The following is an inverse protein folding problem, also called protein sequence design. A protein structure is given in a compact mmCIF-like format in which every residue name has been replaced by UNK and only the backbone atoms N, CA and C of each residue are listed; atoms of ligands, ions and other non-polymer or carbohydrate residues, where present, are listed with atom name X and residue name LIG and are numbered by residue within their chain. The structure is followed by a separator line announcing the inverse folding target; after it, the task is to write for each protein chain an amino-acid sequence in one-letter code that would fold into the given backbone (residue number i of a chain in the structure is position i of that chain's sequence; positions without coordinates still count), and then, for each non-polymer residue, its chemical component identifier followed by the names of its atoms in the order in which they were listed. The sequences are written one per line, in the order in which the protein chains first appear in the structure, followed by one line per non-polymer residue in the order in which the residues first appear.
data_IF_058188829467
#
_entry.id   IF_058188829467
#
_cell.length_a   1.000
_cell.length_b   1.000
_cell.length_c   1.000
_cell.angle_alpha   90.00
_cell.angle_beta   90.00
_cell.angle_gamma   90.00
#
_symmetry.space_group_name_H-M   'P 1'
#
loop_
_entity.id
_entity.type
_entity.pdbx_description
1 polymer ?
#
# COMPACT_ATOMS: atom_id res chain seq x y z
N UNK A 1 13.37 -5.70 -2.40
CA UNK A 1 13.60 -4.61 -2.04
C UNK A 1 15.15 -4.17 -1.25
N UNK A 2 15.79 -5.22 -0.81
CA UNK A 2 17.37 -5.22 0.03
C UNK A 2 18.41 -4.87 -1.30
N UNK A 3 18.09 -5.19 -2.69
CA UNK A 3 18.63 -4.88 -4.18
C UNK A 3 18.98 -3.71 -4.24
N UNK A 4 17.20 -2.56 -4.07
CA UNK A 4 17.26 -1.40 -4.47
C UNK A 4 18.39 -0.79 -2.91
N UNK A 5 18.20 -0.99 -1.73
CA UNK A 5 18.74 -0.26 -0.99
C UNK A 5 20.58 -0.70 -1.06
N UNK A 6 20.98 -1.51 -1.80
CA UNK A 6 22.32 -1.42 -1.42
C UNK A 6 22.48 -1.01 -3.42
N UNK A 7 21.87 -0.31 -3.60
CA UNK A 7 22.07 0.36 -5.26
C UNK A 7 21.89 -0.93 -6.54
N UNK A 8 21.74 -1.75 -6.42
CA UNK A 8 22.27 -2.89 -7.76
C UNK A 8 20.35 -2.80 -8.77
N UNK A 9 19.65 -1.95 -8.27
CA UNK A 9 18.54 -2.02 -8.52
C UNK A 9 17.78 -0.64 -8.34
N UNK A 10 17.61 0.05 -9.51
CA UNK A 10 17.25 1.47 -9.19
C UNK A 10 15.70 2.22 -8.27
N UNK A 11 14.53 0.91 -8.51
CA UNK A 11 13.40 0.90 -8.36
C UNK A 11 13.03 -0.71 -8.01
N UNK A 12 11.86 -0.81 -6.95
CA UNK A 12 10.85 -2.23 -6.85
C UNK A 12 9.71 -1.48 -6.48
N UNK A 13 8.60 -2.57 -7.09
CA UNK A 13 7.40 -2.02 -6.95
C UNK A 13 6.67 -3.71 -7.13
N UNK A 14 5.31 -3.70 -6.13
CA UNK A 14 4.97 -4.59 -5.91
C UNK A 14 3.41 -4.31 -5.11
N UNK A 15 2.33 -5.41 -5.87
CA UNK A 15 0.97 -5.26 -5.80
C UNK A 15 0.77 -5.94 -4.91
N UNK A 16 -0.02 -6.20 -3.84
CA UNK A 16 -0.92 -7.54 -3.41
C UNK A 16 0.20 -8.43 -2.50
N UNK A 17 1.20 -8.11 -2.08
CA UNK A 17 1.87 -8.53 -0.67
C UNK A 17 1.35 -8.08 0.59
N UNK A 18 1.61 -8.61 1.48
CA UNK A 18 0.78 -8.20 3.23
C UNK A 18 2.07 -7.85 3.94
N UNK A 19 1.10 -6.77 4.59
CA UNK A 19 1.90 -5.86 5.60
C UNK A 19 3.20 -6.40 6.18
N UNK A 20 3.08 -8.02 6.91
CA UNK A 20 4.81 -8.41 7.07
C UNK A 20 6.01 -8.09 6.11
N UNK A 21 5.53 -8.55 4.95
CA UNK A 21 6.86 -8.59 4.02
C UNK A 21 7.18 -6.93 3.69
N UNK A 22 6.77 -6.19 3.37
CA UNK A 22 6.46 -4.95 3.45
C UNK A 22 7.00 -4.45 4.38
N UNK A 23 6.79 -4.44 6.11
CA UNK A 23 7.18 -4.03 7.27
C UNK A 23 8.60 -3.88 7.35
N UNK A 24 9.45 -5.54 7.06
CA UNK A 24 10.80 -6.01 7.30
C UNK A 24 11.48 -4.47 5.88
N UNK A 25 10.83 -4.79 5.49
CA UNK A 25 12.05 -4.06 3.87
C UNK A 25 12.40 -2.84 3.69
N UNK A 26 10.69 -1.97 4.36
CA UNK A 26 10.29 -0.50 4.41
C UNK A 26 11.37 -0.06 5.17
N UNK A 27 11.68 -0.59 6.77
CA UNK A 27 12.74 -0.04 7.23
C UNK A 27 14.29 -0.53 6.81
N UNK A 28 14.93 -1.31 5.75
CA UNK A 28 15.84 -1.54 5.12
C UNK A 28 15.59 -0.41 4.42
N UNK A 29 14.75 -0.38 3.25
CA UNK A 29 15.06 1.08 2.32
C UNK A 29 15.18 2.47 2.85
N UNK A 30 14.21 3.01 4.30
CA UNK A 30 14.57 3.72 4.65
C UNK A 30 16.33 4.78 5.54
N UNK A 31 16.54 3.40 6.05
CA UNK A 31 18.24 3.28 7.07
C UNK A 31 19.12 3.57 5.59
N UNK A 32 18.66 3.31 4.24
CA UNK A 32 20.05 3.40 3.20
C UNK A 32 19.33 4.64 2.75
N UNK A 33 18.77 5.17 3.14
CA UNK A 33 18.15 7.03 2.17
C UNK A 33 17.16 6.33 1.21
N UNK A 34 17.03 5.52 1.40
CA UNK A 34 15.79 5.13 -0.36
C UNK A 34 14.41 5.77 0.09
N UNK A 35 13.56 5.65 -0.99
CA UNK A 35 12.37 6.59 -0.76
C UNK A 35 10.90 5.13 -0.78
N UNK A 36 9.81 5.47 -0.49
CA UNK A 36 9.25 4.64 -0.33
C UNK A 36 7.77 5.43 -0.36
N UNK A 37 6.66 5.19 -1.19
CA UNK A 37 5.69 5.36 -2.13
C UNK A 37 4.62 4.92 -2.02
N UNK A 38 3.57 4.67 -2.17
CA UNK A 38 1.99 4.07 -2.88
C UNK A 38 2.22 4.14 -4.35
N UNK A 39 2.03 3.14 -4.67
CA UNK A 39 1.70 3.28 -6.51
C UNK A 39 0.89 4.14 -7.38
N UNK A 40 0.32 5.05 -5.90
CA UNK A 40 -0.53 6.21 -6.36
C UNK A 40 0.20 7.41 -6.20
N UNK A 41 1.15 7.42 -6.01
CA UNK A 41 2.09 8.36 -5.56
C UNK A 41 1.70 8.86 -4.39
N UNK A 42 0.91 8.73 -3.33
CA UNK A 42 1.19 9.07 -2.05
C UNK A 42 1.57 8.93 -1.14
N UNK A 43 1.72 9.23 -0.06
CA UNK A 43 2.22 8.55 1.01
C UNK A 43 2.37 7.56 1.48
N UNK A 44 3.31 6.40 1.18
CA UNK A 44 3.70 4.86 1.71
C UNK A 44 2.34 4.88 2.79
N UNK A 45 1.41 3.74 2.61
CA UNK A 45 0.80 3.31 3.45
C UNK A 45 0.87 1.38 3.70
N UNK A 46 1.48 1.02 5.01
CA UNK A 46 1.87 -0.33 4.88
C UNK A 46 0.63 -1.41 4.70
N UNK A 47 -0.37 -0.87 4.99
CA UNK A 47 -1.86 -1.95 4.89
C UNK A 47 -2.38 -1.92 3.54
N UNK A 48 -2.00 -0.74 2.84
CA UNK A 48 -2.72 -0.45 1.01
C UNK A 48 -1.89 -2.00 0.26
N UNK A 49 -1.10 -2.69 0.53
CA UNK A 49 -0.85 -3.72 -0.15
C UNK A 49 -0.33 -3.23 -1.48
N UNK A 50 -0.05 -1.90 -1.62
CA UNK A 50 0.49 -1.29 -2.95
C UNK A 50 1.91 -0.69 -1.88
N UNK A 51 3.14 -0.80 -2.49
CA UNK A 51 4.22 -0.37 -2.66
C UNK A 51 5.28 0.01 -3.69
N UNK A 52 6.26 1.15 -3.92
CA UNK A 52 7.20 1.31 -4.78
C UNK A 52 8.24 2.01 -3.91
N UNK A 53 9.35 1.01 -4.14
CA UNK A 53 10.72 1.45 -2.93
C UNK A 53 11.41 1.76 -4.14
N UNK A 54 12.14 2.44 -4.22
CA UNK A 54 13.22 3.80 -5.41
C UNK A 54 14.32 3.95 -4.32
N UNK A 55 15.53 3.84 -5.08
CA UNK A 55 17.15 5.07 -4.65
C UNK A 55 16.74 6.26 -4.17
N UNK A 56 15.41 6.87 -4.59
CA UNK A 56 15.41 8.48 -5.27
C UNK A 56 14.21 8.35 -5.56
N UNK A 57 13.35 9.95 -5.06
CA UNK A 57 11.93 10.43 -5.26
C UNK A 57 11.52 10.58 -6.34
N UNK A 58 12.86 10.95 -7.93
CA UNK A 58 12.36 11.61 -9.19
C UNK A 58 12.44 9.78 -9.69
N UNK A 59 12.54 8.71 -8.75
CA UNK A 59 12.65 7.91 -9.76
C UNK A 59 11.48 6.90 -8.68
N UNK A 60 11.01 7.10 -8.04
CA UNK A 60 9.46 6.67 -7.81
C UNK A 60 8.42 7.40 -7.98
N UNK A 61 8.35 9.25 -8.08
CA UNK A 61 7.57 9.55 -8.64
C UNK A 61 7.00 9.00 -10.28
N UNK A 62 8.36 8.98 -11.08
CA UNK A 62 8.39 8.47 -12.35
C UNK A 62 7.44 6.90 -12.90
N UNK A 63 8.16 6.16 -11.39
CA UNK A 63 7.34 4.88 -11.73
C UNK A 63 5.97 4.87 -10.94
N UNK A 64 5.74 6.12 -10.44
CA UNK A 64 4.32 5.89 -9.86
C UNK A 64 2.87 6.63 -10.80
N UNK A 65 3.69 7.45 -11.93
CA UNK A 65 3.23 7.53 -13.20
C UNK A 65 2.86 6.81 -14.11
N UNK A 66 3.71 5.43 -13.99
CA UNK A 66 3.31 4.55 -15.38
C UNK A 66 3.24 3.18 -14.48
N UNK A 67 3.08 2.55 -13.45
CA UNK A 67 2.44 1.65 -12.73
C UNK A 67 1.17 1.68 -12.64
N UNK A 68 0.59 0.96 -13.21
CA UNK A 68 -1.26 0.81 -12.99
C UNK A 68 -1.54 -0.03 -12.22
N UNK A 69 -1.65 -0.37 -10.56
CA UNK A 69 -2.41 -0.33 -9.77
C UNK A 69 -3.46 -1.42 -9.86
N UNK A 70 -3.84 -2.66 -10.16
CA UNK A 70 -4.70 -3.53 -9.88
C UNK A 70 -5.24 -3.65 -8.30
N UNK A 71 -6.64 -3.05 -8.18
CA UNK A 71 -7.74 -3.23 -7.35
C UNK A 71 -7.53 -4.07 -6.45
N UNK A 72 -6.70 -4.05 -4.93
CA UNK A 72 -6.21 -5.15 -4.09
C UNK A 72 -7.02 -4.51 -2.55
N UNK A 73 -7.53 -5.34 -1.75
CA UNK A 73 -8.32 -5.55 -0.46
C UNK A 73 -6.71 -5.11 0.62
N UNK A 74 -7.46 -3.97 1.08
CA UNK A 74 -6.39 -3.52 2.06
C UNK A 74 -6.48 -4.92 3.29
N UNK A 75 -5.09 -4.73 4.09
CA UNK A 75 -4.91 -5.73 4.98
C UNK A 75 -6.00 -5.71 6.11
N UNK A 76 -6.48 -4.77 6.39
CA UNK A 76 -7.51 -4.33 7.59
C UNK A 76 -8.55 -4.44 7.30
N UNK A 77 -9.12 -4.96 6.29
CA UNK A 77 -10.50 -5.12 5.93
C UNK A 77 -11.07 -6.35 5.33
N UNK A 78 -11.69 -6.94 6.45
CA UNK A 78 -12.41 -8.35 5.93
C UNK A 78 -12.94 -8.76 4.63
N UNK A 79 -12.59 -9.55 4.11
CA UNK A 79 -13.04 -9.19 2.40
C UNK A 79 -14.30 -9.63 2.35
N UNK A 80 -15.44 -9.99 4.00
CA UNK A 80 -16.80 -10.51 3.83
C UNK A 80 -17.45 -9.19 4.14
N UNK A 81 -16.67 -8.26 4.29
CA UNK A 81 -17.48 -6.68 4.23
C UNK A 81 -17.90 -5.85 2.94
N UNK A 82 -17.32 -6.70 1.84
CA UNK A 82 -17.79 -5.96 0.22
C UNK A 82 -18.79 -6.39 -0.09
N UNK A 83 -19.49 -7.72 0.42
CA UNK A 83 -20.89 -8.25 0.36
C UNK A 83 -22.25 -7.34 0.65
N UNK A 84 -22.30 -6.16 0.07
CA UNK A 84 -23.43 -5.37 0.07
C UNK A 84 -24.31 -4.91 -1.21
N UNK A 85 -24.57 -6.33 -1.18
CA UNK A 85 -25.61 -6.14 -2.10
C UNK A 85 -26.80 -5.25 -1.75
N UNK A 86 -27.25 -4.53 -2.53
CA UNK A 86 -27.55 -2.65 -2.16
C UNK A 86 -28.93 -2.53 -1.26
N UNK A 87 -29.13 -1.83 -0.20
CA UNK A 87 -30.51 -1.00 0.08
C UNK A 87 -30.02 0.19 0.14
N UNK A 88 -30.67 1.33 0.36
CA UNK A 88 -29.92 2.62 0.82
C UNK A 88 -31.76 2.28 2.44
N UNK A 89 -30.46 2.58 3.24
CA UNK A 89 -31.46 2.64 4.67
C UNK A 89 -31.23 3.84 5.06
N UNK A 90 -32.13 4.52 4.72
CA UNK A 90 -32.53 5.71 5.63
C UNK A 90 -33.13 5.70 6.78
N UNK A 91 -32.63 6.55 7.63
CA UNK A 91 -33.24 6.87 9.02
C UNK A 91 -33.54 6.15 10.47
N UNK A 92 -33.40 6.53 11.46
CA UNK A 92 -34.14 6.30 13.11
C UNK A 92 -32.98 5.29 13.75
N UNK A 93 -32.96 5.71 14.41
CA UNK A 93 -32.65 5.61 15.89
C UNK A 93 -32.92 4.00 16.37
N UNK A 94 -31.98 3.28 17.80
CA UNK A 94 -32.68 2.84 18.52
C UNK A 94 -31.72 2.13 19.68
N UNK A 95 -31.77 3.13 20.63
CA UNK A 95 -31.16 2.10 22.37
C UNK A 95 -30.65 0.66 21.99
N UNK A 96 -29.62 0.14 23.17
CA UNK A 96 -29.27 -0.79 24.22
C UNK A 96 -28.99 -2.56 23.63
N UNK A 97 -27.87 -2.85 23.98
CA UNK A 97 -27.58 -4.18 24.69
C UNK A 97 -26.29 -4.27 24.75
N UNK A 98 -25.62 -4.73 26.00
CA UNK A 98 -25.64 -5.61 27.36
C UNK A 98 -24.67 -4.73 28.54
#
# INVERSE_FOLDING_TARGET
MCLVSTAGADAYYHIGTHCWDIAASALIVKESDGVIIDTDGTVFDMMSRKVIAANSSAVANRNAQVVQAFPCTHDGEDPKAKCTCGTPSNGHSVQNRH
#
